data_IF_421483779420
#
_entry.id   IF_421483779420
#
_cell.length_a   1.000
_cell.length_b   1.000
_cell.length_c   1.000
_cell.angle_alpha   90.00
_cell.angle_beta   90.00
_cell.angle_gamma   90.00
#
_symmetry.space_group_name_H-M   'P 1'
#
loop_
_entity.id
_entity.type
_entity.pdbx_description
1 polymer ?
#
# COMPACT_ATOMS: atom_id res chain seq x y z
N UNK A 1 14.83 12.77 -11.00
CA UNK A 1 14.50 11.40 -10.89
C UNK A 1 15.58 10.75 -9.64
N UNK A 2 15.19 10.74 -8.73
CA UNK A 2 16.67 10.86 -7.43
C UNK A 2 16.33 9.72 -7.35
N UNK A 3 16.07 8.52 -7.94
CA UNK A 3 16.87 6.91 -8.05
C UNK A 3 16.14 6.18 -6.88
N UNK A 4 15.64 6.61 -5.62
CA UNK A 4 15.71 6.16 -4.43
C UNK A 4 14.23 4.89 -4.73
N UNK A 5 13.03 5.64 -5.31
CA UNK A 5 12.30 4.45 -5.41
C UNK A 5 11.77 4.51 -7.52
N UNK A 6 11.56 3.13 -7.79
CA UNK A 6 11.35 2.99 -8.94
C UNK A 6 10.15 2.00 -8.99
N UNK A 7 9.12 2.69 -9.81
CA UNK A 7 8.22 1.66 -9.78
C UNK A 7 8.60 0.57 -11.28
N UNK A 8 8.57 -0.62 -11.05
CA UNK A 8 8.57 -1.35 -12.16
C UNK A 8 7.65 -2.14 -13.35
N UNK A 9 6.24 -1.56 -12.67
CA UNK A 9 5.41 -1.81 -13.77
C UNK A 9 4.24 -0.94 -13.46
N UNK A 10 3.88 0.01 -14.55
CA UNK A 10 2.62 1.06 -14.52
C UNK A 10 1.59 0.33 -15.17
N UNK A 11 1.15 -0.28 -14.90
CA UNK A 11 -0.23 -0.86 -15.67
C UNK A 11 -1.54 -0.28 -14.89
N UNK A 12 -1.97 0.81 -15.92
CA UNK A 12 -2.86 1.65 -15.06
C UNK A 12 -4.42 1.00 -15.87
N UNK A 13 -4.51 0.29 -16.74
CA UNK A 13 -5.37 -0.56 -17.44
C UNK A 13 -5.62 -2.00 -17.41
N UNK A 14 -4.63 -2.46 -16.30
CA UNK A 14 -4.91 -4.08 -15.98
C UNK A 14 -4.94 -4.64 -15.02
N UNK A 15 -5.68 -5.66 -14.47
CA UNK A 15 -5.96 -6.39 -13.56
C UNK A 15 -4.14 -7.13 -13.23
N UNK A 16 -3.37 -6.95 -12.16
CA UNK A 16 -2.23 -7.51 -12.36
C UNK A 16 -1.38 -7.26 -10.48
N UNK A 17 -0.59 -7.95 -10.31
CA UNK A 17 0.09 -7.75 -9.00
C UNK A 17 0.79 -6.60 -9.44
N UNK A 18 1.07 -5.24 -8.86
CA UNK A 18 2.02 -4.44 -8.89
C UNK A 18 2.76 -4.52 -8.22
N UNK A 19 3.90 -4.03 -8.24
CA UNK A 19 5.18 -4.00 -7.42
C UNK A 19 5.93 -3.29 -7.03
N UNK A 20 6.28 -2.20 -5.77
CA UNK A 20 6.93 -1.51 -6.05
C UNK A 20 8.60 -1.65 -5.26
N UNK A 21 9.72 -1.20 -5.84
CA UNK A 21 10.90 -1.63 -5.35
C UNK A 21 11.37 -0.36 -4.56
N UNK A 22 12.17 0.05 -3.01
CA UNK A 22 12.83 0.96 -2.60
C UNK A 22 14.33 0.33 -3.09
N UNK A 23 14.96 0.90 -3.62
CA UNK A 23 16.30 0.48 -3.22
C UNK A 23 17.30 0.09 -2.26
N UNK A 24 16.69 1.52 -1.58
CA UNK A 24 17.63 2.10 -0.44
C UNK A 24 16.38 3.10 0.72
N UNK A 25 16.51 2.76 1.93
CA UNK A 25 15.82 2.70 3.14
C UNK A 25 16.56 3.74 3.76
N UNK A 26 16.47 5.13 4.04
CA UNK A 26 16.96 6.02 4.39
C UNK A 26 16.08 5.90 5.88
N UNK A 27 17.08 5.91 6.91
CA UNK A 27 16.78 5.67 8.91
C UNK A 27 16.20 7.09 9.00
N UNK A 28 16.54 7.81 8.54
CA UNK A 28 16.23 9.25 9.57
C UNK A 28 14.78 9.82 8.73
N UNK A 29 14.63 8.89 7.61
CA UNK A 29 12.79 9.16 6.54
C UNK A 29 11.75 7.98 7.26
N UNK A 30 10.66 9.06 7.14
CA UNK A 30 9.41 7.98 7.26
C UNK A 30 8.81 8.15 6.01
N UNK A 31 8.58 6.97 5.47
CA UNK A 31 7.55 6.46 4.37
C UNK A 31 6.28 5.47 5.14
N UNK A 32 5.51 5.82 4.16
CA UNK A 32 4.33 5.91 4.46
C UNK A 32 3.61 4.83 2.89
N UNK A 33 2.97 3.75 3.09
CA UNK A 33 2.26 3.11 1.88
C UNK A 33 1.09 2.86 1.85
N UNK A 34 0.26 2.96 1.09
CA UNK A 34 -1.14 2.99 1.10
C UNK A 34 -1.72 2.67 -0.28
N UNK A 35 -3.01 1.66 -0.06
CA UNK A 35 -3.97 1.55 -2.05
C UNK A 35 -4.31 2.28 -2.07
N UNK A 36 -5.14 3.03 -2.75
CA UNK A 36 -6.24 3.79 -3.25
C UNK A 36 -7.01 3.37 -4.56
N UNK A 37 -8.12 3.16 -3.92
CA UNK A 37 -9.59 2.58 -4.74
C UNK A 37 -9.63 3.68 -5.78
N UNK A 38 -9.59 3.86 -6.75
CA UNK A 38 -9.53 5.06 -8.23
C UNK A 38 -11.26 5.13 -8.13
N UNK A 39 -11.62 3.55 -8.40
CA UNK A 39 -12.94 3.90 -9.32
C UNK A 39 -13.98 3.95 -8.29
N UNK A 40 -13.90 3.65 -6.67
CA UNK A 40 -14.92 4.41 -6.03
C UNK A 40 -14.28 5.46 -5.18
N UNK A 41 -13.30 6.95 -5.59
CA UNK A 41 -12.63 7.86 -5.39
C UNK A 41 -13.39 8.85 -4.14
N UNK A 42 -14.69 9.40 -5.11
CA UNK A 42 -15.27 10.09 -4.70
C UNK A 42 -16.71 9.68 -3.73
N UNK A 43 -16.49 8.01 -3.30
CA UNK A 43 -17.34 7.52 -2.45
C UNK A 43 -17.08 7.48 -1.18
N UNK A 44 -16.68 8.43 -0.05
CA UNK A 44 -16.05 7.87 1.21
C UNK A 44 -16.97 7.41 1.81
N UNK A 45 -17.97 6.66 1.62
CA UNK A 45 -18.43 5.53 2.45
C UNK A 45 -18.38 4.30 1.92
N UNK A 46 -17.74 4.17 0.67
CA UNK A 46 -17.92 2.97 -0.24
C UNK A 46 -17.33 1.74 0.60
N UNK A 47 -17.74 0.64 0.54
CA UNK A 47 -16.93 -0.72 0.98
C UNK A 47 -16.22 -1.46 -0.20
N UNK A 48 -16.37 -0.96 -1.00
CA UNK A 48 -15.99 -1.55 -2.22
C UNK A 48 -14.41 -2.52 -1.80
N UNK A 49 -12.88 -1.15 -1.41
CA UNK A 49 -11.94 -1.76 -0.84
C UNK A 49 -11.81 -3.01 -0.07
N UNK A 50 -13.12 -2.72 0.96
CA UNK A 50 -13.06 -3.79 2.38
C UNK A 50 -13.09 -4.69 1.62
N UNK A 51 -13.73 -4.96 0.56
CA UNK A 51 -14.57 -6.18 -0.19
C UNK A 51 -13.40 -7.11 -1.41
N UNK A 52 -12.59 -5.96 -1.40
CA UNK A 52 -11.44 -6.54 -2.58
C UNK A 52 -10.89 -8.01 -2.73
N UNK A 53 -10.42 -8.03 -1.12
CA UNK A 53 -9.82 -9.17 -0.28
C UNK A 53 -7.83 -9.07 -0.85
N UNK A 54 -7.94 -7.89 -1.11
CA UNK A 54 -6.99 -7.54 -1.83
C UNK A 54 -5.65 -7.69 -0.46
N UNK A 55 -4.59 -8.22 -0.86
CA UNK A 55 -3.20 -8.48 0.01
C UNK A 55 -1.81 -7.88 -0.67
N UNK A 56 -1.14 -7.48 0.09
CA UNK A 56 0.11 -7.06 0.55
C UNK A 56 1.16 -7.69 0.76
N UNK A 57 2.00 -8.39 0.16
CA UNK A 57 3.26 -8.67 0.34
C UNK A 57 4.63 -8.15 0.23
N UNK A 58 4.85 -7.80 1.51
CA UNK A 58 6.35 -7.29 1.83
C UNK A 58 7.63 -7.69 2.17
N UNK A 59 8.66 -7.92 0.75
CA UNK A 59 9.69 -8.21 1.19
C UNK A 59 11.08 -7.73 1.56
N UNK A 60 12.16 -7.78 1.79
CA UNK A 60 13.50 -7.58 1.82
C UNK A 60 14.67 -8.16 2.39
N UNK A 61 15.82 -8.20 1.92
CA UNK A 61 16.66 -9.23 2.26
C UNK A 61 16.57 -10.38 1.45
N UNK A 62 15.32 -10.68 0.60
CA UNK A 62 15.23 -12.14 -0.36
C UNK A 62 14.19 -12.30 0.33
N UNK A 63 13.62 -12.22 1.78
CA UNK A 63 12.70 -12.73 2.89
C UNK A 63 11.56 -12.31 2.21
N UNK A 64 10.29 -13.06 2.70
CA UNK A 64 8.77 -12.01 3.00
C UNK A 64 8.69 -11.83 4.48
N UNK A 65 9.10 -10.55 4.78
CA UNK A 65 8.66 -10.04 5.77
C UNK A 65 7.55 -9.61 6.70
N UNK A 66 6.28 -9.40 5.51
CA UNK A 66 5.11 -9.00 6.40
C UNK A 66 4.00 -9.60 5.00
N UNK A 67 2.80 -10.07 5.74
CA UNK A 67 1.64 -10.21 4.58
C UNK A 67 0.64 -10.14 5.21
N UNK A 68 -0.04 -9.02 4.64
CA UNK A 68 -1.47 -8.11 5.00
C UNK A 68 -2.81 -8.21 4.03
N UNK A 69 -4.06 -8.46 4.53
CA UNK A 69 -4.74 -8.78 3.68
C UNK A 69 -5.87 -7.18 4.58
N UNK A 70 -6.43 -6.52 3.18
CA UNK A 70 -7.33 -5.44 3.27
C UNK A 70 -8.01 -5.49 4.50
N UNK A 71 -9.02 -4.95 5.37
CA UNK A 71 -9.25 -5.43 6.52
C UNK A 71 -10.84 -4.50 6.55
N UNK A 72 -11.73 -6.08 6.48
CA UNK A 72 -13.03 -6.50 6.08
C UNK A 72 -14.01 -5.24 6.75
N UNK A 73 -15.24 -5.06 6.05
CA UNK A 73 -16.27 -4.16 6.82
C UNK A 73 -16.10 -2.73 6.65
N UNK A 74 -14.75 -2.03 6.84
CA UNK A 74 -14.59 -1.19 6.99
C UNK A 74 -14.65 0.37 5.51
N UNK A 75 -15.45 1.27 5.43
CA UNK A 75 -15.93 2.12 4.99
C UNK A 75 -14.53 2.93 4.69
N UNK A 76 -14.21 3.47 3.54
CA UNK A 76 -13.77 4.22 2.47
C UNK A 76 -13.07 3.81 1.56
N UNK A 77 -12.19 4.84 1.00
CA UNK A 77 -11.39 4.53 -0.44
C UNK A 77 -10.03 4.69 -0.56
N UNK A 78 -9.29 4.51 0.75
CA UNK A 78 -7.81 4.59 0.99
C UNK A 78 -7.60 3.49 2.12
N UNK A 79 -6.47 2.56 1.87
CA UNK A 79 -6.32 1.37 2.50
C UNK A 79 -4.61 1.60 2.89
N UNK A 80 -4.41 2.36 4.20
CA UNK A 80 -3.22 2.62 5.21
C UNK A 80 -2.62 1.20 5.30
N UNK A 81 -1.62 0.66 4.89
CA UNK A 81 -0.58 -0.50 4.83
C UNK A 81 0.08 -0.76 5.71
N UNK A 82 1.22 -0.26 5.80
CA UNK A 82 2.42 -0.01 6.53
C UNK A 82 2.89 1.40 6.56
N UNK A 83 3.87 1.37 7.35
CA UNK A 83 4.62 2.92 7.15
C UNK A 83 6.26 1.60 7.65
N UNK A 84 6.89 2.51 7.43
CA UNK A 84 8.52 2.63 7.30
C UNK A 84 9.15 3.46 8.40
N UNK A 85 9.68 3.23 9.78
CA UNK A 85 10.53 3.98 10.57
C UNK A 85 11.77 3.75 10.95
N UNK A 86 12.56 4.25 10.64
CA UNK A 86 13.83 3.60 11.41
C UNK A 86 14.51 2.15 10.59
N UNK A 87 13.87 2.05 8.88
CA UNK A 87 14.44 1.28 9.08
C UNK A 87 13.11 -0.01 8.87
N UNK A 88 12.16 0.14 10.44
CA UNK A 88 11.35 -0.90 10.17
C UNK A 88 10.09 -0.58 9.96
N UNK A 89 9.48 -2.08 9.29
CA UNK A 89 8.18 -2.17 8.88
C UNK A 89 7.39 -2.13 10.10
N UNK A 90 6.36 -1.39 10.23
CA UNK A 90 5.15 -1.11 11.27
C UNK A 90 3.66 -1.06 10.09
N UNK A 91 3.03 -2.66 10.64
CA UNK A 91 1.82 -2.44 9.93
C UNK A 91 0.59 -1.31 10.84
N UNK A 92 -0.09 -0.28 9.69
CA UNK A 92 -1.15 0.42 10.42
C UNK A 92 -2.49 -0.33 10.10
N UNK A 93 -2.85 -1.06 9.05
CA UNK A 93 -4.02 -1.77 8.22
C UNK A 93 -4.74 -1.09 8.39
N UNK A 94 -5.18 0.03 7.28
CA UNK A 94 -7.08 0.39 8.25
C UNK A 94 -7.47 1.12 6.97
N UNK A 95 -8.53 1.36 6.88
CA UNK A 95 -9.48 2.00 5.46
C UNK A 95 -9.29 3.87 6.23
N UNK A 96 -9.32 4.69 5.22
CA UNK A 96 -9.60 5.77 5.60
C UNK A 96 -10.57 6.66 4.38
N UNK A 97 -10.85 7.24 4.59
CA UNK A 97 -11.15 8.86 3.04
C UNK A 97 -10.11 9.57 3.23
N UNK A 98 -10.20 9.91 1.55
CA UNK A 98 -9.51 11.45 1.43
C UNK A 98 -10.28 12.52 1.70
N UNK A 99 -9.11 12.65 2.59
CA UNK A 99 -9.49 14.46 2.82
C UNK A 99 -9.89 15.37 1.96
#
# INVERSE_FOLDING_TARGET
DDGIATLDRDDTDSFGPETITIKEIDTDSHYMFWVQDFTNRDDNNSRSLSKSGATIKVYGNGELMESVTVPPGQRGNKWNVFEIIKGKVTLTNYISSRE
#
